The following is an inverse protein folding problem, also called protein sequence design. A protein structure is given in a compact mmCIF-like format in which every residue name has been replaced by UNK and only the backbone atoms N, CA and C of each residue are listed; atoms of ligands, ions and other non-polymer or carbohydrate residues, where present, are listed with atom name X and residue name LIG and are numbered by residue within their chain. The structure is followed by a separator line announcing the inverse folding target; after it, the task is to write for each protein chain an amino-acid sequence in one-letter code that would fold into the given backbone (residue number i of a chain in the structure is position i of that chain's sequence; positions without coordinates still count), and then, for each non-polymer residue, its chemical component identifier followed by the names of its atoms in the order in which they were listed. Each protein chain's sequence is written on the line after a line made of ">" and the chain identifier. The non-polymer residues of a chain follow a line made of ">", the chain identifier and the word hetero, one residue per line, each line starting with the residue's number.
data_IF_335899139168
#
_entry.id   IF_335899139168
#
_cell.length_a   1.000
_cell.length_b   1.000
_cell.length_c   1.000
_cell.angle_alpha   90.00
_cell.angle_beta   90.00
_cell.angle_gamma   90.00
#
_symmetry.space_group_name_H-M   'P 1'
#
loop_
_entity.id
_entity.type
_entity.pdbx_description
1 polymer ?
#
# COMPACT_ATOMS: atom_id res chain seq x y z
N UNK A 1 7.37 16.72 -0.56
CA UNK A 1 6.98 15.82 -1.01
C UNK A 1 5.68 16.30 -1.63
N UNK A 2 5.36 15.25 -2.86
CA UNK A 2 4.02 15.45 -3.73
C UNK A 2 2.83 15.14 -2.75
N UNK A 3 2.89 14.63 -1.66
CA UNK A 3 1.65 14.23 -0.89
C UNK A 3 1.24 15.04 0.20
N UNK A 4 2.60 16.42 0.28
CA UNK A 4 2.15 17.63 1.20
C UNK A 4 1.06 18.72 0.47
N UNK A 5 1.69 18.82 -0.96
CA UNK A 5 0.61 19.53 -1.59
C UNK A 5 -0.50 19.18 -1.95
N UNK A 6 -0.66 17.71 -2.18
CA UNK A 6 -2.38 17.45 -2.11
C UNK A 6 -3.16 17.38 -1.01
N UNK A 7 -2.35 16.96 0.27
CA UNK A 7 -2.97 16.94 1.75
C UNK A 7 -3.56 18.59 2.25
N UNK A 8 -2.67 19.22 1.56
CA UNK A 8 -3.20 20.98 1.91
C UNK A 8 -4.29 21.22 1.42
N UNK A 9 -5.36 20.85 0.55
CA UNK A 9 -6.33 20.71 0.44
C UNK A 9 -6.71 20.38 1.39
N UNK A 10 -7.10 19.52 2.40
CA UNK A 10 -7.54 19.42 3.72
C UNK A 10 -7.60 19.85 4.97
N UNK A 11 -6.65 21.08 5.02
CA UNK A 11 -5.97 21.77 6.08
C UNK A 11 -6.25 21.29 7.20
N UNK A 12 -6.33 21.23 8.31
CA UNK A 12 -6.04 20.76 10.17
C UNK A 12 -6.70 19.93 9.90
N UNK A 13 -7.80 19.12 8.53
CA UNK A 13 -8.07 18.21 9.22
C UNK A 13 -7.20 16.80 9.15
N UNK A 14 -6.29 17.16 8.22
CA UNK A 14 -4.92 16.38 8.18
C UNK A 14 -3.50 16.38 8.90
N UNK A 15 -3.25 15.19 9.46
CA UNK A 15 -1.94 15.28 9.65
C UNK A 15 -1.29 14.85 9.24
N UNK A 16 -0.03 15.35 8.09
CA UNK A 16 0.83 14.70 7.59
C UNK A 16 2.26 14.11 8.26
N UNK A 17 2.57 12.56 8.23
CA UNK A 17 3.66 12.28 8.86
C UNK A 17 4.52 11.50 7.86
N UNK A 18 5.64 11.32 7.69
CA UNK A 18 6.31 11.21 6.74
C UNK A 18 7.52 9.93 7.35
N UNK A 19 7.08 8.95 7.25
CA UNK A 19 8.00 7.50 7.67
C UNK A 19 7.64 6.66 6.74
N UNK A 20 8.72 5.61 6.73
CA UNK A 20 9.07 4.59 5.82
C UNK A 20 8.15 3.46 6.43
N UNK A 21 7.11 3.13 5.75
CA UNK A 21 6.31 2.10 5.89
C UNK A 21 6.33 0.63 5.04
N UNK A 22 6.97 1.10 3.85
CA UNK A 22 6.97 -0.26 2.96
C UNK A 22 8.46 0.11 2.23
N UNK A 23 9.23 -1.21 1.69
CA UNK A 23 10.44 -0.97 0.69
C UNK A 23 9.86 -0.84 -0.68
N UNK A 24 8.97 -1.69 -1.00
CA UNK A 24 8.25 -1.52 -2.85
C UNK A 24 8.96 -2.61 -3.19
N UNK A 25 9.16 -2.29 -4.48
CA UNK A 25 10.21 -3.00 -5.71
C UNK A 25 11.04 -2.49 -5.92
N UNK A 26 12.58 -2.97 -6.07
CA UNK A 26 14.01 -2.37 -6.12
C UNK A 26 14.15 -2.77 -7.31
N UNK A 27 14.46 -2.36 -8.48
CA UNK A 27 14.70 -2.55 -9.30
C UNK A 27 15.84 -1.83 -9.80
N UNK A 28 16.66 -2.89 -10.89
CA UNK A 28 18.43 -2.75 -11.51
C UNK A 28 18.02 -1.37 -11.97
N UNK A 29 19.22 -0.74 -12.52
CA UNK A 29 19.88 0.40 -12.61
C UNK A 29 18.52 0.65 -14.14
N UNK A 30 17.84 1.65 -14.94
CA UNK A 30 17.74 1.88 -16.06
C UNK A 30 16.84 0.36 -16.45
N UNK A 31 16.49 -0.42 -15.53
CA UNK A 31 15.49 -1.26 -16.19
C UNK A 31 13.81 -1.27 -15.17
N UNK A 32 13.48 -2.38 -15.80
CA UNK A 32 12.20 -2.41 -14.94
C UNK A 32 11.95 -3.77 -13.95
N UNK A 33 13.64 -4.70 -14.50
CA UNK A 33 13.66 -5.95 -13.89
C UNK A 33 13.90 -5.88 -12.51
N UNK A 34 13.29 -6.75 -11.73
CA UNK A 34 13.62 -6.69 -10.17
C UNK A 34 15.25 -6.99 -9.70
N UNK A 35 15.89 -6.07 -8.82
CA UNK A 35 17.24 -6.48 -8.47
C UNK A 35 16.75 -7.32 -6.33
N UNK A 36 16.72 -8.67 -7.11
CA UNK A 36 16.14 -9.41 -6.51
C UNK A 36 17.24 -9.68 -4.86
N UNK A 37 18.57 -9.80 -5.02
CA UNK A 37 19.36 -9.83 -3.89
C UNK A 37 19.41 -8.32 -3.60
N UNK A 38 19.53 -6.91 -4.06
CA UNK A 38 19.19 -5.66 -3.22
C UNK A 38 17.74 -5.49 -2.54
N UNK A 39 16.66 -6.23 -3.28
CA UNK A 39 15.52 -6.06 -2.85
C UNK A 39 15.16 -6.88 -0.92
N UNK A 40 16.31 -8.42 -1.38
CA UNK A 40 16.15 -8.90 -0.02
C UNK A 40 16.76 -7.80 0.97
N UNK A 41 18.30 -7.23 0.89
CA UNK A 41 18.86 -6.68 1.70
C UNK A 41 18.01 -5.68 2.21
N UNK A 42 17.35 -4.50 1.47
CA UNK A 42 16.49 -3.77 2.24
C UNK A 42 14.79 -4.08 2.62
N UNK A 43 14.91 -5.16 2.31
CA UNK A 43 14.12 -5.54 2.97
C UNK A 43 14.03 -6.51 4.49
N UNK A 44 15.48 -6.50 4.57
CA UNK A 44 15.79 -7.29 5.54
C UNK A 44 16.51 -6.20 6.60
N UNK A 45 16.79 -5.32 6.23
CA UNK A 45 17.61 -4.15 6.98
C UNK A 45 15.95 -2.68 8.10
N UNK A 46 14.81 -3.15 6.74
CA UNK A 46 13.33 -2.41 7.08
C UNK A 46 12.79 -3.65 8.10
N UNK A 47 13.19 -4.94 7.93
CA UNK A 47 12.57 -5.84 8.81
C UNK A 47 12.82 -5.56 10.36
N UNK A 48 14.46 -4.99 10.41
CA UNK A 48 15.30 -5.01 11.47
C UNK A 48 14.68 -3.63 12.46
N UNK A 49 14.17 -2.75 11.27
CA UNK A 49 13.68 -1.24 12.15
C UNK A 49 12.26 -1.43 12.32
N UNK A 50 11.59 -2.76 12.61
CA UNK A 50 10.03 -2.69 12.11
C UNK A 50 9.52 -2.46 13.46
N UNK A 51 9.87 -3.31 14.32
CA UNK A 51 8.75 -3.34 15.49
C UNK A 51 9.16 -1.82 16.14
N UNK A 52 10.74 -0.90 16.14
CA UNK A 52 10.63 0.16 16.50
C UNK A 52 9.73 1.29 16.27
N UNK A 53 9.93 0.82 14.78
CA UNK A 53 8.64 2.12 13.90
C UNK A 53 7.70 1.98 14.31
N UNK A 54 7.16 1.11 15.02
CA UNK A 54 5.50 0.57 15.07
C UNK A 54 5.18 1.14 16.38
N UNK A 55 6.36 0.64 17.63
CA UNK A 55 6.12 1.00 18.98
C UNK A 55 6.60 3.20 18.85
N UNK A 56 7.35 3.75 18.17
CA UNK A 56 7.24 4.99 17.98
C UNK A 56 5.72 5.55 17.31
N UNK A 57 5.11 5.18 16.30
CA UNK A 57 3.78 5.74 15.95
C UNK A 57 3.12 4.98 17.20
N UNK A 58 2.75 4.16 17.57
CA UNK A 58 2.23 3.91 18.82
C UNK A 58 2.04 4.67 19.91
N UNK A 59 3.41 5.25 20.06
CA UNK A 59 3.47 6.10 21.47
C UNK A 59 2.67 7.45 21.11
N UNK A 60 2.92 8.14 19.37
CA UNK A 60 2.51 9.40 19.22
C UNK A 60 0.50 9.05 19.35
N UNK A 61 -0.03 7.60 18.65
CA UNK A 61 -1.42 7.76 18.43
C UNK A 61 -1.98 7.13 19.65
N UNK A 62 -1.52 6.96 20.50
CA UNK A 62 -1.96 6.15 21.68
C UNK A 62 -2.99 7.13 22.63
N UNK A 63 -2.87 8.48 22.44
CA UNK A 63 -3.58 9.37 23.01
C UNK A 63 -4.61 10.17 22.19
N UNK A 64 -4.60 9.51 20.61
CA UNK A 64 -5.44 10.29 20.25
C UNK A 64 -6.59 9.32 19.65
N UNK A 65 -8.06 9.86 19.52
CA UNK A 65 -9.20 9.43 19.42
C UNK A 65 -9.18 8.15 18.34
N UNK A 66 -8.30 7.38 17.86
CA UNK A 66 -8.71 6.91 16.59
C UNK A 66 -9.47 5.63 16.64
N UNK A 67 -9.69 5.86 15.55
CA UNK A 67 -11.36 4.80 15.36
C UNK A 67 -11.21 3.50 14.63
N UNK A 68 -10.28 3.85 13.55
CA UNK A 68 -9.75 2.40 12.58
C UNK A 68 -8.05 2.96 11.71
N UNK A 69 -7.83 1.86 11.37
CA UNK A 69 -6.77 2.16 10.24
C UNK A 69 -7.24 1.37 9.54
N UNK A 70 -6.49 2.36 8.28
CA UNK A 70 -6.85 2.20 6.53
C UNK A 70 -5.39 2.40 6.07
N UNK A 71 -5.41 1.20 5.77
CA UNK A 71 -4.23 1.16 5.11
C UNK A 71 -3.89 0.03 3.56
N UNK A 72 -3.33 1.23 2.95
CA UNK A 72 -3.05 0.71 1.60
C UNK A 72 -1.81 -0.08 1.42
N UNK A 73 -2.04 -1.60 1.84
CA UNK A 73 -0.98 -2.57 1.93
C UNK A 73 0.39 -2.59 3.14
N UNK A 74 0.44 -1.06 3.36
CA UNK A 74 1.02 -1.36 4.55
C UNK A 74 1.28 -2.10 5.76
N UNK A 75 2.19 -2.87 6.05
CA UNK A 75 2.19 -3.83 7.24
C UNK A 75 2.52 -2.80 8.36
N UNK A 76 3.66 -1.98 8.46
CA UNK A 76 3.55 -1.10 9.65
C UNK A 76 2.75 -0.43 10.34
N UNK A 77 1.64 -0.07 8.96
CA UNK A 77 0.35 0.54 9.68
C UNK A 77 -1.11 -0.30 10.20
N UNK A 78 -0.74 -1.80 9.61
CA UNK A 78 -1.73 -2.66 10.25
C UNK A 78 -1.07 -3.24 11.69
N UNK A 79 -0.15 -3.63 12.10
CA UNK A 79 0.49 -3.72 13.20
C UNK A 79 0.39 -2.71 14.64
N UNK A 80 0.46 -1.19 13.91
CA UNK A 80 0.32 -0.17 14.96
C UNK A 80 -1.42 0.11 15.21
N UNK A 81 -2.42 -0.65 14.24
CA UNK A 81 -3.93 -0.97 14.50
C UNK A 81 -4.10 -1.96 15.68
N UNK A 82 -3.42 -2.90 15.53
CA UNK A 82 -3.29 -3.92 16.16
C UNK A 82 -2.67 -4.03 17.64
N UNK A 83 -2.00 -3.35 17.66
CA UNK A 83 -1.00 -2.70 19.10
C UNK A 83 -2.71 -1.13 19.52
N UNK A 84 -3.05 -0.50 18.76
CA UNK A 84 -3.56 0.38 19.69
C UNK A 84 -5.23 -0.57 19.86
N UNK A 85 -5.34 -1.48 19.48
CA UNK A 85 -6.90 -2.39 19.51
C UNK A 85 -7.89 -1.54 19.18
N UNK A 86 -7.51 -1.02 17.36
CA UNK A 86 -8.16 -0.36 17.32
C UNK A 86 -8.72 -1.41 15.58
N UNK A 87 -10.11 -1.18 14.98
CA UNK A 87 -10.01 -1.93 13.97
C UNK A 87 -9.19 -1.29 12.25
N UNK A 88 -8.92 -2.53 11.89
CA UNK A 88 -7.78 -2.45 11.18
C UNK A 88 -8.43 -2.98 9.28
N UNK A 89 -8.49 -1.76 8.60
CA UNK A 89 -9.33 -1.74 7.29
C UNK A 89 -8.08 -2.68 6.21
N UNK A 90 -8.01 -2.92 5.22
CA UNK A 90 -6.97 -2.86 4.13
C UNK A 90 -7.37 -2.99 3.41
N UNK A 91 -7.01 -1.61 2.48
CA UNK A 91 -7.67 -1.31 1.16
C UNK A 91 -6.58 -1.50 -0.11
N UNK A 92 -6.72 -2.71 -1.03
CA UNK A 92 -5.47 -3.04 -2.05
C UNK A 92 -6.06 -3.85 -3.33
N UNK A 93 -5.49 -3.77 -4.26
CA UNK A 93 -4.96 -4.50 -5.32
C UNK A 93 -4.09 -5.31 -5.37
N UNK A 94 -3.45 -5.44 -4.95
CA UNK A 94 -2.40 -6.92 -4.21
C UNK A 94 -1.90 -6.75 -2.68
N UNK A 95 -1.51 -8.09 -2.22
CA UNK A 95 -0.51 -7.84 -0.97
C UNK A 95 1.17 -8.14 -1.42
N UNK A 96 1.87 -7.10 -0.13
CA UNK A 96 3.52 -7.88 -0.52
C UNK A 96 3.39 -9.09 -0.66
N UNK A 97 3.14 -10.10 0.18
CA UNK A 97 3.24 -11.42 -0.04
C UNK A 97 3.02 -12.30 -1.19
N UNK A 98 1.82 -11.97 -1.94
CA UNK A 98 2.03 -12.65 -3.54
C UNK A 98 2.90 -11.96 -4.57
N UNK A 99 3.36 -10.84 -4.55
CA UNK A 99 4.62 -10.28 -4.78
C UNK A 99 5.98 -11.27 -5.00
N UNK A 100 6.12 -11.31 -3.44
CA UNK A 100 7.44 -11.61 -3.15
C UNK A 100 7.52 -13.27 -3.20
N UNK A 101 6.32 -14.04 -3.15
CA UNK A 101 6.49 -15.19 -3.22
C UNK A 101 6.41 -15.46 -5.40
N UNK A 102 5.97 -14.59 -6.05
CA UNK A 102 6.30 -14.63 -7.32
C UNK A 102 7.68 -14.29 -7.73
N UNK A 103 8.32 -13.24 -6.86
CA UNK A 103 9.83 -13.36 -7.08
C UNK A 103 10.44 -14.28 -6.06
N UNK A 104 10.21 -14.86 -5.84
CA UNK A 104 11.00 -15.77 -5.20
C UNK A 104 11.90 -15.69 -4.06
N UNK A 105 11.33 -14.91 -2.92
CA UNK A 105 11.76 -14.23 -2.22
C UNK A 105 11.93 -15.34 -0.53
N UNK A 106 12.74 -15.02 0.22
CA UNK A 106 12.67 -16.32 1.29
C UNK A 106 11.70 -16.48 2.14
N UNK A 107 10.95 -17.62 2.36
CA UNK A 107 9.75 -17.99 3.54
C UNK A 107 9.71 -17.04 4.80
N UNK A 108 11.16 -16.69 5.37
CA UNK A 108 11.47 -15.79 6.60
C UNK A 108 10.40 -14.19 5.90
N UNK A 109 10.77 -13.73 4.90
CA UNK A 109 10.31 -12.26 4.21
C UNK A 109 9.07 -12.45 3.99
N UNK A 110 8.64 -13.44 3.54
CA UNK A 110 7.17 -13.79 3.16
C UNK A 110 6.33 -14.02 4.21
N UNK A 111 6.52 -15.01 5.21
CA UNK A 111 6.05 -15.09 6.63
C UNK A 111 5.72 -13.79 7.05
N UNK A 112 6.70 -12.67 7.53
CA UNK A 112 6.93 -12.35 8.52
C UNK A 112 5.40 -10.90 8.20
N UNK A 113 5.62 -10.68 6.64
CA UNK A 113 4.28 -10.29 5.97
C UNK A 113 3.09 -10.61 5.79
N UNK A 114 2.57 -12.24 6.04
CA UNK A 114 1.63 -12.63 6.33
C UNK A 114 0.88 -12.52 7.11
N UNK A 115 2.14 -12.67 8.41
CA UNK A 115 1.38 -12.84 9.43
C UNK A 115 0.77 -11.23 10.26
N UNK A 116 1.37 -10.42 9.81
CA UNK A 116 0.54 -9.40 9.74
C UNK A 116 -0.58 -8.75 9.18
N UNK A 117 -0.51 -8.96 7.81
CA UNK A 117 -1.66 -9.07 7.42
C UNK A 117 -2.99 -10.13 7.71
N UNK A 118 -2.72 -10.98 8.59
CA UNK A 118 -3.64 -11.95 9.07
C UNK A 118 -4.21 -11.05 10.01
N UNK A 119 -3.77 -9.80 10.43
CA UNK A 119 -4.43 -9.07 11.34
C UNK A 119 -5.31 -8.21 10.63
N UNK A 120 -5.96 -8.05 9.46
CA UNK A 120 -6.48 -6.98 9.27
C UNK A 120 -8.17 -7.81 9.43
N UNK A 121 -9.12 -7.01 9.96
CA UNK A 121 -10.18 -7.23 10.12
C UNK A 121 -11.23 -7.22 9.01
N UNK A 122 -10.72 -6.68 7.86
CA UNK A 122 -10.95 -6.57 6.67
C UNK A 122 -10.54 -6.26 5.38
N UNK A 123 -10.39 -6.89 4.05
CA UNK A 123 -9.70 -6.62 3.01
C UNK A 123 -10.73 -6.48 2.22
N UNK A 124 -10.43 -5.04 1.72
CA UNK A 124 -11.05 -4.76 0.65
C UNK A 124 -10.70 -4.52 -0.81
N UNK A 125 -10.92 -5.28 -1.82
CA UNK A 125 -10.08 -5.69 -2.81
C UNK A 125 -11.19 -5.09 -3.82
N UNK A 126 -9.72 -4.48 -5.08
CA UNK A 126 -10.79 -3.97 -6.11
C UNK A 126 -10.69 -4.95 -7.30
N UNK A 127 -12.03 -4.80 -7.99
CA UNK A 127 -12.01 -5.76 -9.64
C UNK A 127 -11.00 -5.57 -10.33
N UNK A 128 -10.88 -6.65 -11.29
CA UNK A 128 -10.00 -7.19 -12.22
C UNK A 128 -8.38 -7.28 -11.15
N UNK A 129 -8.42 -7.64 -10.55
CA UNK A 129 -7.84 -8.47 -8.74
C UNK A 129 -7.41 -9.69 -9.59
N UNK A 130 -6.10 -10.66 -9.63
CA UNK A 130 -5.96 -11.92 -9.44
C UNK A 130 -6.80 -12.22 -8.31
N UNK A 131 -7.11 -13.52 -7.74
CA UNK A 131 -7.65 -13.52 -6.81
C UNK A 131 -6.44 -13.74 -5.63
N UNK A 132 -6.93 -12.68 -4.91
CA UNK A 132 -5.49 -12.49 -3.47
C UNK A 132 -5.63 -13.96 -2.70
N UNK A 133 -4.37 -14.02 -2.56
CA UNK A 133 -3.58 -14.90 -1.63
C UNK A 133 -4.78 -15.65 -0.29
N UNK A 134 -4.18 -16.27 -0.46
CA UNK A 134 -5.08 -17.25 1.19
C UNK A 134 -4.54 -16.95 2.27
N UNK A 135 -5.05 -15.02 2.60
CA UNK A 135 -5.16 -14.59 4.01
C UNK A 135 -6.13 -15.14 4.79
N UNK A 136 -6.46 -15.53 5.75
CA UNK A 136 -7.46 -16.00 6.45
C UNK A 136 -8.51 -14.80 6.79
N UNK A 137 -8.68 -14.10 6.10
CA UNK A 137 -9.32 -12.47 6.63
C UNK A 137 -10.76 -12.30 5.80
N UNK A 138 -11.26 -11.75 6.56
CA UNK A 138 -12.88 -11.12 5.90
C UNK A 138 -12.57 -10.53 4.83
N UNK A 139 -13.17 -10.70 3.39
CA UNK A 139 -12.92 -9.81 2.58
C UNK A 139 -14.50 -9.50 1.58
N UNK A 140 -14.22 -8.24 1.18
CA UNK A 140 -15.07 -7.47 0.36
C UNK A 140 -14.70 -6.64 -1.34
N UNK A 141 -15.11 -7.61 -2.24
CA UNK A 141 -14.63 -6.99 -3.32
C UNK A 141 -15.77 -5.70 -3.48
N UNK A 142 -15.20 -4.82 -4.30
CA UNK A 142 -15.56 -3.50 -4.76
C UNK A 142 -15.20 -3.27 -5.81
N UNK A 143 -15.76 -2.38 -7.07
CA UNK A 143 -15.49 -1.62 -8.25
C UNK A 143 -13.98 -0.73 -8.19
N UNK A 144 -13.62 -0.33 -9.20
CA UNK A 144 -11.96 0.05 -9.25
C UNK A 144 -12.29 1.61 -8.96
N UNK A 145 -11.83 2.12 -8.03
CA UNK A 145 -11.51 3.13 -7.47
C UNK A 145 -11.16 4.22 -8.58
N UNK A 146 -11.61 5.45 -9.07
CA UNK A 146 -11.04 6.24 -9.49
C UNK A 146 -11.58 7.72 -9.30
N UNK A 147 -11.02 8.93 -9.96
CA UNK A 147 -11.29 9.64 -9.91
C UNK A 147 -12.56 10.25 -11.21
N UNK A 148 -13.34 11.02 -10.00
CA UNK A 148 -14.49 12.05 -10.71
C UNK A 148 -14.02 12.47 -12.19
N UNK A 149 -14.32 12.12 -13.65
CA UNK A 149 -13.66 12.59 -14.18
C UNK A 149 -14.52 13.70 -15.13
N UNK A 150 -13.54 14.81 -15.89
CA UNK A 150 -15.07 15.78 -16.59
C UNK A 150 -15.22 15.46 -17.74
N UNK A 151 -16.28 14.93 -17.74
CA UNK A 151 -17.08 14.38 -19.35
C UNK A 151 -17.14 15.27 -20.56
N UNK A 152 -17.10 16.63 -20.66
CA UNK A 152 -16.35 17.39 -21.66
C UNK A 152 -15.02 17.54 -22.04
N UNK A 153 -14.08 17.26 -20.92
CA UNK A 153 -12.43 17.05 -21.36
C UNK A 153 -12.28 15.84 -21.48
N UNK A 154 -13.24 14.46 -21.39
CA UNK A 154 -13.48 13.45 -22.11
C UNK A 154 -13.58 13.33 -23.58
N UNK A 155 -14.71 14.29 -23.89
CA UNK A 155 -14.90 14.37 -25.16
C UNK A 155 -14.22 15.05 -25.96
N UNK A 156 -13.32 16.02 -25.63
CA UNK A 156 -12.68 17.32 -26.39
C UNK A 156 -11.14 15.98 -26.81
N UNK A 157 -10.66 15.52 -25.76
CA UNK A 157 -9.94 14.34 -25.64
C UNK A 157 -9.84 13.37 -27.29
N UNK A 158 -10.77 13.08 -27.18
CA UNK A 158 -11.94 11.97 -28.22
C UNK A 158 -11.86 12.60 -29.52
N UNK A 159 -12.19 13.77 -29.25
CA UNK A 159 -12.29 14.57 -30.61
C UNK A 159 -10.84 15.06 -31.43
N UNK A 160 -10.13 14.68 -30.65
CA UNK A 160 -8.47 15.20 -30.79
C UNK A 160 -7.74 14.31 -31.15
N UNK A 161 -7.88 13.37 -30.51
CA UNK A 161 -7.19 11.52 -30.44
C UNK A 161 -7.46 10.48 -31.17
N UNK A 162 -8.56 10.58 -31.51
CA UNK A 162 -9.77 9.31 -31.62
C UNK A 162 -9.62 8.69 -30.44
N UNK A 163 -10.09 7.07 -31.53
CA UNK A 163 -9.44 5.71 -30.29
C UNK A 163 -8.10 5.76 -30.24
N UNK A 164 -7.77 5.87 -28.68
CA UNK A 164 -6.65 5.78 -28.20
C UNK A 164 -6.10 5.03 -27.37
N UNK A 165 -5.34 4.30 -27.27
CA UNK A 165 -4.85 3.72 -25.89
C UNK A 165 -3.33 4.50 -25.36
N UNK A 166 -3.58 4.91 -23.47
CA UNK A 166 -2.73 5.88 -23.61
C UNK A 166 -1.83 4.59 -22.31
N UNK A 167 -0.70 4.48 -22.20
CA UNK A 167 0.02 3.86 -21.33
C UNK A 167 1.26 4.57 -21.13
N UNK A 168 1.42 4.43 -19.60
CA UNK A 168 2.36 4.98 -18.59
C UNK A 168 2.98 4.11 -17.80
N UNK A 169 4.23 3.52 -17.86
CA UNK A 169 4.55 3.08 -16.90
C UNK A 169 4.89 3.69 -15.23
N UNK A 170 4.29 5.16 -15.46
CA UNK A 170 4.64 6.15 -13.74
C UNK A 170 6.41 6.71 -14.04
N UNK A 171 6.42 7.42 -12.84
CA UNK A 171 8.03 7.75 -12.74
C UNK A 171 8.79 6.46 -11.77
N UNK A 172 9.47 5.66 -12.97
CA UNK A 172 10.32 5.36 -12.23
C UNK A 172 11.82 5.84 -11.63
#
# INVERSE_FOLDING_TARGET
>A
SFARVYLARFGDRVTYRDIRTEVGLVNKDNSLQVDIPRLEHELTDFMAGWDTAVTAEVAILRDLPVACVISDISAIAIQVGEQLGVRNIGIANFTWCEQYEFLGLSDTIIDRFREVYAKLDLLIEYDLMPPAPKLPVPRKQIGLICRRFNPDRIEAIKAQYGPSIFITCGKS
#
